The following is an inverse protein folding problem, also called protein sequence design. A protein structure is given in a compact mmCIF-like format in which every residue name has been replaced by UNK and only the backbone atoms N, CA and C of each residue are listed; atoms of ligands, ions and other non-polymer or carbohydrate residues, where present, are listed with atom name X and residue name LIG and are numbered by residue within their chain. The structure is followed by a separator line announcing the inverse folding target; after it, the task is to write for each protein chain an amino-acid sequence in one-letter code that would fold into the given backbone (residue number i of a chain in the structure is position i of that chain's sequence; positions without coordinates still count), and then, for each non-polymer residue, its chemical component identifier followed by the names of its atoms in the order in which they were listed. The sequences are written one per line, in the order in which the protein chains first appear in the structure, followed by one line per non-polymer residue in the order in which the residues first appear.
data_IF_326994264590
#
_entry.id   IF_326994264590
#
_cell.length_a   1.000
_cell.length_b   1.000
_cell.length_c   1.000
_cell.angle_alpha   90.00
_cell.angle_beta   90.00
_cell.angle_gamma   90.00
#
_symmetry.space_group_name_H-M   'P 1'
#
loop_
_entity.id
_entity.type
_entity.pdbx_description
1 polymer ?
#
# COMPACT_ATOMS: atom_id res chain seq x y z
N UNK A 1 -6.20 -18.33 6.06
CA UNK A 1 -5.40 -17.83 4.89
C UNK A 1 -4.18 -17.50 5.13
N UNK A 2 -3.39 -17.37 4.21
CA UNK A 2 -1.86 -17.40 4.64
C UNK A 2 -1.60 -15.72 4.27
N UNK A 3 -0.78 -15.27 5.47
CA UNK A 3 -0.36 -13.77 5.13
C UNK A 3 1.08 -13.25 4.97
N UNK A 4 1.27 -12.81 3.91
CA UNK A 4 3.01 -11.84 3.94
C UNK A 4 3.15 -10.70 3.90
N UNK A 5 3.67 -10.55 5.32
CA UNK A 5 3.81 -8.83 5.79
C UNK A 5 5.40 -8.10 5.23
N UNK A 6 5.59 -7.60 3.87
CA UNK A 6 6.94 -7.09 3.89
C UNK A 6 7.39 -5.68 4.35
N UNK A 7 7.94 -5.74 5.38
CA UNK A 7 8.77 -4.80 5.82
C UNK A 7 10.14 -4.09 5.87
N UNK A 8 10.30 -2.81 5.77
CA UNK A 8 11.54 -2.68 5.64
C UNK A 8 12.21 -1.01 5.24
N UNK A 9 13.23 -0.47 5.81
CA UNK A 9 13.31 1.05 5.54
C UNK A 9 12.91 1.31 3.54
N UNK A 10 12.94 2.36 3.38
CA UNK A 10 12.77 3.42 2.23
C UNK A 10 14.28 3.47 1.34
N UNK A 11 13.84 2.53 0.16
CA UNK A 11 14.85 1.93 -0.89
C UNK A 11 15.54 0.44 -0.70
N UNK A 12 14.84 -0.32 0.66
CA UNK A 12 15.41 -1.50 0.58
C UNK A 12 14.75 -2.54 -0.23
N UNK A 13 13.97 -2.51 -1.42
CA UNK A 13 13.19 -3.12 -2.55
C UNK A 13 12.20 -3.89 -2.02
N UNK A 14 11.19 -3.80 -0.78
CA UNK A 14 9.84 -4.17 -0.77
C UNK A 14 8.98 -4.19 -1.74
N UNK A 15 8.61 -3.54 -2.38
CA UNK A 15 7.45 -3.52 -3.48
C UNK A 15 8.32 -4.52 -5.27
N UNK A 16 9.70 -3.91 -5.16
CA UNK A 16 10.24 -5.05 -6.03
C UNK A 16 10.37 -6.37 -5.67
N UNK A 17 10.59 -6.91 -4.24
CA UNK A 17 9.84 -8.44 -3.77
C UNK A 17 8.66 -8.46 -3.76
N UNK A 18 7.43 -7.44 -3.28
CA UNK A 18 6.03 -7.75 -3.51
C UNK A 18 5.97 -8.39 -4.79
N UNK A 19 6.67 -7.81 -5.85
CA UNK A 19 6.14 -8.09 -7.56
C UNK A 19 7.14 -8.96 -7.69
N UNK A 20 8.30 -9.74 -7.60
CA UNK A 20 8.62 -11.14 -7.57
C UNK A 20 7.83 -12.44 -6.97
N UNK A 21 7.27 -11.97 -5.22
CA UNK A 21 6.76 -13.02 -4.76
C UNK A 21 5.09 -13.49 -5.47
N UNK A 22 4.54 -12.06 -5.69
CA UNK A 22 3.40 -12.24 -6.49
C UNK A 22 3.40 -13.17 -8.17
N UNK A 23 4.81 -12.75 -8.90
CA UNK A 23 5.24 -13.53 -10.10
C UNK A 23 4.89 -15.16 -10.16
N UNK A 24 5.66 -14.95 -8.64
CA UNK A 24 6.34 -16.54 -8.50
C UNK A 24 5.42 -17.47 -7.98
N UNK A 25 3.96 -16.80 -6.92
CA UNK A 25 2.92 -17.63 -6.63
C UNK A 25 2.20 -17.92 -7.78
N UNK A 26 1.70 -16.69 -8.34
CA UNK A 26 1.19 -16.93 -9.80
C UNK A 26 1.20 -17.95 -11.14
N UNK A 27 2.81 -17.88 -11.39
CA UNK A 27 3.66 -19.07 -11.84
C UNK A 27 3.28 -20.71 -11.31
N UNK A 28 3.02 -20.61 -9.91
CA UNK A 28 3.12 -21.90 -9.45
C UNK A 28 1.21 -22.19 -9.34
N UNK A 29 0.36 -21.96 -9.89
CA UNK A 29 -0.45 -22.06 -9.75
C UNK A 29 -1.30 -21.52 -8.35
N UNK A 30 -0.63 -20.83 -7.70
CA UNK A 30 -1.30 -19.90 -6.40
C UNK A 30 -2.32 -18.69 -6.83
N UNK A 31 -3.12 -18.07 -6.55
CA UNK A 31 -3.63 -17.00 -6.43
C UNK A 31 -3.39 -16.10 -5.37
N UNK A 32 -2.58 -15.09 -5.29
CA UNK A 32 -2.41 -14.34 -4.08
C UNK A 32 -2.94 -13.34 -4.54
N UNK A 33 -3.48 -12.49 -3.46
CA UNK A 33 -4.16 -10.90 -3.67
C UNK A 33 -2.83 -9.98 -3.06
N UNK A 34 -3.14 -8.84 -3.59
CA UNK A 34 -1.77 -7.97 -2.96
C UNK A 34 -2.24 -6.64 -2.80
N UNK A 35 -2.13 -6.11 -1.33
CA UNK A 35 -2.65 -5.73 -0.73
C UNK A 35 -1.39 -3.99 -0.81
N UNK A 36 -1.50 -3.00 -1.08
CA UNK A 36 -0.49 -1.71 -1.20
C UNK A 36 -1.40 -1.05 0.28
N UNK A 37 -0.40 -0.99 1.01
CA UNK A 37 -0.57 0.09 2.53
C UNK A 37 0.34 1.40 2.36
N UNK A 38 1.19 1.43 1.42
CA UNK A 38 1.77 3.06 1.01
C UNK A 38 0.98 3.95 0.30
N UNK A 39 0.76 4.72 1.16
CA UNK A 39 0.01 5.93 0.38
C UNK A 39 1.05 6.97 -0.15
N UNK A 40 2.13 6.79 -0.13
CA UNK A 40 3.53 7.67 -0.89
C UNK A 40 4.28 7.50 -1.75
N UNK A 41 3.76 5.68 -1.97
CA UNK A 41 4.12 5.52 -3.39
C UNK A 41 3.42 6.16 -4.25
N UNK A 42 4.22 6.31 -5.64
CA UNK A 42 3.96 6.92 -7.04
C UNK A 42 3.66 6.23 -8.17
N UNK A 43 4.89 4.83 -8.08
CA UNK A 43 4.40 3.84 -8.97
C UNK A 43 4.88 2.50 -8.27
N UNK A 44 4.00 1.39 -8.96
CA UNK A 44 4.39 0.42 -8.57
C UNK A 44 4.72 -0.42 -9.68
N UNK A 45 5.40 -1.35 -9.51
CA UNK A 45 6.09 -2.65 -10.89
C UNK A 45 5.01 -3.89 -11.08
N UNK A 46 3.67 -3.67 -10.41
CA UNK A 46 2.39 -4.96 -9.91
C UNK A 46 1.18 -3.86 -10.01
N UNK A 47 -0.28 -4.68 -10.38
CA UNK A 47 -1.06 -4.18 -10.14
C UNK A 47 -1.46 -4.94 -8.47
N UNK A 48 -2.04 -3.74 -7.88
CA UNK A 48 -3.00 -4.18 -5.98
C UNK A 48 -4.14 -4.77 -6.64
N UNK A 49 -4.60 -5.76 -5.70
CA UNK A 49 -6.02 -5.89 -5.75
C UNK A 49 -6.67 -5.12 -4.78
N UNK A 50 -6.16 -4.60 -3.50
CA UNK A 50 -6.62 -3.33 -2.58
C UNK A 50 -5.39 -2.44 -2.67
N UNK A 51 -5.57 -0.95 -2.81
CA UNK A 51 -4.71 -0.34 -2.79
C UNK A 51 -5.17 0.83 -2.08
N UNK A 52 -4.36 1.75 -0.56
CA UNK A 52 -5.06 2.58 0.45
C UNK A 52 -5.42 3.84 -0.76
N UNK A 53 -4.25 4.02 -1.96
CA UNK A 53 -3.92 5.27 -2.63
C UNK A 53 -5.91 5.31 -2.86
N UNK A 54 -6.71 4.92 -3.18
CA UNK A 54 -8.12 4.87 -3.39
C UNK A 54 -8.97 6.11 -2.70
N UNK A 55 -8.42 5.67 -1.21
CA UNK A 55 -8.87 6.13 -0.25
C UNK A 55 -8.07 7.40 0.82
N UNK A 56 -6.89 7.58 0.14
CA UNK A 56 -6.49 9.26 0.65
C UNK A 56 -5.35 9.11 -0.53
N UNK A 57 -5.46 10.43 -0.73
CA UNK A 57 -4.44 11.27 -1.88
C UNK A 57 -3.63 12.28 -0.79
N UNK A 58 -2.23 11.39 -0.80
CA UNK A 58 -1.43 11.82 0.31
C UNK A 58 -0.79 13.58 -0.29
N UNK A 59 -0.41 13.67 -1.44
CA UNK A 59 -0.62 15.07 -1.80
C UNK A 59 -1.37 16.22 -1.73
N UNK A 60 -2.55 15.99 -1.60
CA UNK A 60 -3.77 16.65 -1.12
C UNK A 60 -4.02 16.97 0.44
N UNK A 61 -3.27 15.87 0.98
CA UNK A 61 -3.22 16.07 2.22
C UNK A 61 -1.96 17.10 2.88
N UNK A 62 -0.70 16.66 2.02
CA UNK A 62 0.48 17.60 2.44
C UNK A 62 -0.08 18.95 2.02
N UNK A 63 -0.67 18.83 1.18
CA UNK A 63 -1.14 20.50 0.53
C UNK A 63 -2.20 21.13 1.69
N UNK A 64 -3.45 20.88 2.23
CA UNK A 64 -4.22 21.33 2.88
C UNK A 64 -4.18 21.52 4.30
N UNK A 65 -3.38 19.88 4.88
CA UNK A 65 -2.73 20.45 6.33
C UNK A 65 -1.48 21.39 6.75
N UNK A 66 -0.59 21.57 5.40
CA UNK A 66 0.06 22.51 5.11
C UNK A 66 1.73 21.99 5.76
N UNK A 67 1.59 20.47 5.58
CA UNK A 67 2.50 19.33 6.11
C UNK A 67 3.64 19.25 5.62
N UNK A 68 4.75 18.85 5.81
CA UNK A 68 5.88 18.26 5.77
C UNK A 68 5.90 16.54 5.11
N UNK A 69 6.39 16.02 4.09
CA UNK A 69 6.11 14.65 4.01
C UNK A 69 5.94 13.41 5.02
N UNK A 70 6.62 13.76 6.23
CA UNK A 70 6.63 12.90 7.14
C UNK A 70 5.20 13.18 7.88
N UNK A 71 4.80 14.54 8.07
CA UNK A 71 3.65 14.75 8.64
C UNK A 71 2.52 14.18 7.99
N UNK A 72 2.77 14.47 6.39
CA UNK A 72 1.39 14.17 5.28
C UNK A 72 1.34 12.12 5.29
N UNK A 73 2.58 11.45 5.67
CA UNK A 73 2.48 10.31 5.41
C UNK A 73 1.75 9.49 7.09
N UNK A 74 1.91 10.25 8.44
CA UNK A 74 1.51 10.18 9.61
C UNK A 74 -0.13 10.19 9.53
N UNK A 75 -0.32 11.44 8.77
CA UNK A 75 -1.86 11.90 8.72
C UNK A 75 -2.83 11.18 7.48
N UNK A 76 -1.81 10.47 6.24
CA UNK A 76 -2.38 9.75 5.97
C UNK A 76 -2.78 8.70 6.44
N UNK A 77 -1.73 7.53 7.05
CA UNK A 77 -2.41 6.70 7.60
C UNK A 77 -3.62 6.81 8.46
N UNK A 78 -3.49 8.02 9.16
CA UNK A 78 -4.56 8.22 10.22
C UNK A 78 -6.17 8.15 9.74
N UNK A 79 -6.18 8.57 8.63
CA UNK A 79 -7.34 8.60 7.72
C UNK A 79 -7.56 6.82 6.82
N UNK A 80 -6.39 6.60 6.85
CA UNK A 80 -6.43 5.29 6.00
C UNK A 80 -7.04 4.31 7.54
N UNK A 81 -6.68 4.49 8.70
CA UNK A 81 -7.12 3.81 9.42
C UNK A 81 -8.64 3.78 10.14
N UNK A 82 -9.13 4.91 9.76
CA UNK A 82 -10.54 5.67 10.29
C UNK A 82 -11.05 5.33 8.88
N UNK A 83 -10.40 4.61 7.75
CA UNK A 83 -11.96 3.77 6.71
C UNK A 83 -11.31 1.93 6.71
N UNK A 84 -11.02 1.79 8.12
CA UNK A 84 -10.26 0.45 8.06
C UNK A 84 -11.75 -0.66 7.40
N UNK A 85 -12.73 0.21 7.94
CA UNK A 85 -13.92 -1.43 7.93
C UNK A 85 -14.40 -1.37 6.16
N UNK A 86 -14.36 0.19 5.54
CA UNK A 86 -14.48 -0.52 4.45
C UNK A 86 -13.84 -0.87 3.11
N UNK A 87 -12.07 -0.55 3.66
CA UNK A 87 -11.11 -1.42 3.49
C UNK A 87 -11.42 -2.65 3.47
N UNK A 88 -11.64 -3.37 4.61
CA UNK A 88 -11.98 -4.55 4.52
C UNK A 88 -12.98 -5.10 3.57
N UNK A 89 -14.26 -4.48 3.28
CA UNK A 89 -14.80 -4.94 2.24
C UNK A 89 -14.33 -5.49 1.02
N UNK A 90 -13.50 -5.25 0.54
CA UNK A 90 -12.51 -5.40 -0.42
C UNK A 90 -12.06 -6.73 -0.88
N UNK A 91 -11.67 -7.59 0.40
CA UNK A 91 -10.92 -8.60 0.52
C UNK A 91 -11.81 -10.08 0.70
#
# INVERSE_FOLDING_TARGET
MKTIFITGTAGSGKSSLTSKLYEYYTRNGAFAAVLNLDPGVESMPYNCDVDVRDYVDYVSIMQQYSLGPNGGLVMANDLIASKIDEIQNEV
#
